data_IF_089080824402
#
_entry.id   IF_089080824402
#
_cell.length_a   1.000
_cell.length_b   1.000
_cell.length_c   1.000
_cell.angle_alpha   90.00
_cell.angle_beta   90.00
_cell.angle_gamma   90.00
#
_symmetry.space_group_name_H-M   'P 1'
#
loop_
_entity.id
_entity.type
_entity.pdbx_description
1 polymer ?
#
# COMPACT_ATOMS: atom_id res chain seq x y z
N UNK A 1 37.17 -3.98 -30.82
CA UNK A 1 36.35 -4.54 -30.17
C UNK A 1 35.94 -3.59 -29.57
N UNK A 2 36.65 -1.99 -29.90
CA UNK A 2 36.24 -0.66 -29.04
C UNK A 2 34.55 -0.43 -28.86
N UNK A 3 34.30 -0.54 -30.22
CA UNK A 3 33.09 0.06 -31.19
C UNK A 3 31.85 -0.97 -30.72
N UNK A 4 31.99 -2.53 -30.91
CA UNK A 4 31.08 -3.20 -29.76
C UNK A 4 30.96 -3.25 -28.62
N UNK A 5 31.94 -2.56 -28.07
CA UNK A 5 31.77 -2.60 -26.32
C UNK A 5 30.97 -0.95 -26.15
N UNK A 6 31.19 -0.15 -26.92
CA UNK A 6 30.66 0.50 -26.57
C UNK A 6 28.98 0.86 -27.38
N UNK A 7 28.76 -0.22 -28.53
CA UNK A 7 27.65 -0.38 -28.60
C UNK A 7 26.89 -0.91 -27.99
N UNK A 8 27.07 -2.29 -26.91
CA UNK A 8 26.72 -2.45 -25.99
C UNK A 8 26.31 -1.59 -24.56
N UNK A 9 27.14 -0.60 -23.82
CA UNK A 9 27.14 0.17 -23.19
C UNK A 9 26.08 1.01 -23.79
N UNK A 10 25.65 1.26 -24.61
CA UNK A 10 25.16 2.62 -24.99
C UNK A 10 23.41 2.08 -25.09
N UNK A 11 23.41 0.29 -25.72
CA UNK A 11 22.28 -0.06 -25.32
C UNK A 11 21.90 -0.63 -24.00
N UNK A 12 22.59 -0.63 -23.33
CA UNK A 12 21.68 -0.70 -22.23
C UNK A 12 22.09 0.53 -21.16
N UNK A 13 22.34 1.54 -21.75
CA UNK A 13 21.96 3.08 -20.98
C UNK A 13 20.64 3.04 -21.45
N UNK A 14 20.37 3.40 -22.84
CA UNK A 14 19.40 2.99 -23.19
C UNK A 14 17.92 2.45 -22.74
N UNK A 15 18.57 0.68 -22.64
CA UNK A 15 17.46 0.27 -22.02
C UNK A 15 16.98 0.31 -20.12
N UNK A 16 18.00 0.47 -19.80
CA UNK A 16 17.93 1.42 -18.57
C UNK A 16 17.32 2.57 -18.02
N UNK A 17 17.49 3.72 -19.34
CA UNK A 17 16.80 4.77 -19.09
C UNK A 17 15.31 4.44 -19.52
N UNK A 18 15.10 3.91 -20.27
CA UNK A 18 13.66 3.38 -20.57
C UNK A 18 13.25 2.57 -19.49
N UNK A 19 13.75 2.03 -18.65
CA UNK A 19 13.24 1.54 -17.40
C UNK A 19 12.63 2.21 -16.21
N UNK A 20 13.79 3.15 -16.47
CA UNK A 20 13.98 4.29 -15.35
C UNK A 20 12.71 5.58 -15.52
N UNK A 21 12.41 5.69 -17.00
CA UNK A 21 11.35 6.30 -17.26
C UNK A 21 10.30 5.59 -17.58
N UNK A 22 9.52 4.30 -17.80
CA UNK A 22 8.64 3.63 -17.43
C UNK A 22 8.11 3.21 -15.70
N UNK A 23 9.40 3.27 -15.14
CA UNK A 23 8.95 3.43 -13.59
C UNK A 23 8.50 4.31 -13.00
N UNK A 24 9.08 5.97 -13.75
CA UNK A 24 8.85 7.24 -13.24
C UNK A 24 6.92 7.26 -13.65
N UNK A 25 6.76 7.35 -15.38
CA UNK A 25 5.45 7.33 -15.33
C UNK A 25 4.57 6.64 -14.36
N UNK A 26 4.62 4.84 -14.85
CA UNK A 26 3.91 4.50 -13.85
C UNK A 26 3.64 5.00 -11.96
N UNK A 27 5.06 5.47 -11.92
CA UNK A 27 5.03 6.13 -10.50
C UNK A 27 3.57 7.51 -10.51
N UNK A 28 3.64 7.91 -11.49
CA UNK A 28 2.84 9.26 -11.32
C UNK A 28 1.09 8.99 -11.48
N UNK A 29 0.94 7.93 -12.25
CA UNK A 29 -0.46 7.43 -12.20
C UNK A 29 -1.13 6.44 -11.28
N UNK A 30 0.10 5.51 -10.41
CA UNK A 30 -0.26 5.24 -9.19
C UNK A 30 -0.69 6.29 -7.91
N UNK A 31 0.36 7.57 -8.16
CA UNK A 31 0.19 8.39 -7.24
C UNK A 31 -1.23 9.02 -7.66
N UNK A 32 -1.51 9.24 -9.04
CA UNK A 32 -3.42 10.02 -9.47
C UNK A 32 -4.58 9.19 -8.72
N UNK A 33 -4.20 8.22 -8.94
CA UNK A 33 -5.34 7.45 -8.59
C UNK A 33 -6.00 6.72 -7.61
N UNK A 34 -4.42 6.84 -6.38
CA UNK A 34 -4.24 6.78 -4.83
C UNK A 34 -4.86 8.24 -4.38
N UNK A 35 -4.50 9.29 -5.03
CA UNK A 35 -4.64 10.45 -4.57
C UNK A 35 -6.58 10.41 -4.77
N UNK A 36 -7.06 9.94 -5.59
CA UNK A 36 -8.51 10.03 -5.74
C UNK A 36 -9.14 9.17 -5.56
N UNK A 37 -8.63 7.88 -4.75
CA UNK A 37 -9.16 6.91 -4.12
C UNK A 37 -9.36 7.10 -2.56
N UNK A 38 -8.15 8.22 -2.10
CA UNK A 38 -8.48 9.26 -0.87
C UNK A 38 -9.53 9.88 -0.34
N UNK A 39 -9.43 10.89 -1.73
CA UNK A 39 -10.58 11.80 -1.70
C UNK A 39 -11.48 11.42 -2.03
N UNK A 40 -12.27 10.17 -2.52
CA UNK A 40 -13.30 10.02 -2.79
C UNK A 40 -14.08 9.13 -1.62
N UNK A 41 -13.34 7.91 -1.30
CA UNK A 41 -13.82 7.14 -0.27
C UNK A 41 -12.87 7.14 0.74
N UNK A 42 -11.39 6.93 0.87
CA UNK A 42 -10.77 6.56 2.32
C UNK A 42 -10.36 7.57 3.37
N UNK A 43 -10.59 9.10 2.77
CA UNK A 43 -10.71 10.13 3.71
C UNK A 43 -11.80 9.92 4.91
N UNK A 44 -13.31 9.78 4.11
CA UNK A 44 -14.22 9.98 4.52
C UNK A 44 -14.65 9.01 5.67
N UNK A 45 -14.00 7.63 5.25
CA UNK A 45 -14.53 6.48 5.60
C UNK A 45 -13.21 6.56 7.34
N UNK A 46 -12.27 6.83 6.62
CA UNK A 46 -11.40 6.88 7.57
C UNK A 46 -11.93 8.34 8.82
N UNK A 47 -12.63 9.33 8.73
CA UNK A 47 -12.82 10.18 9.89
C UNK A 47 -13.92 9.48 10.42
N UNK A 48 -14.61 8.92 9.78
CA UNK A 48 -16.34 7.84 10.31
C UNK A 48 -15.78 6.71 11.54
N UNK A 49 -14.43 6.54 11.26
CA UNK A 49 -14.00 5.10 12.14
C UNK A 49 -12.84 5.35 12.90
N UNK A 50 -12.46 6.25 13.11
CA UNK A 50 -10.67 6.49 13.52
C UNK A 50 -10.78 6.42 15.11
N UNK A 51 -12.01 6.45 15.77
CA UNK A 51 -11.97 6.12 17.27
C UNK A 51 -12.18 5.04 16.87
N UNK A 52 -12.93 4.46 16.84
CA UNK A 52 -13.62 2.60 16.30
C UNK A 52 -12.84 1.58 16.00
N UNK A 53 -11.54 1.81 15.20
CA UNK A 53 -10.86 1.22 14.79
C UNK A 53 -10.59 -0.14 15.50
N UNK A 54 -10.44 -1.34 15.42
CA UNK A 54 -10.24 -2.50 16.31
C UNK A 54 -11.03 -2.33 17.17
N UNK A 55 -12.33 -1.74 17.83
CA UNK A 55 -12.63 -1.02 19.27
C UNK A 55 -13.39 -2.65 19.35
N UNK A 56 -13.15 -3.56 20.04
CA UNK A 56 -13.94 -4.50 20.47
C UNK A 56 -15.54 -4.58 21.36
N UNK A 57 -15.72 -3.09 21.91
CA UNK A 57 -16.48 -3.04 22.72
C UNK A 57 -17.43 -2.94 21.95
N UNK A 58 -17.34 -2.45 20.56
CA UNK A 58 -18.90 -1.61 19.80
C UNK A 58 -19.92 -2.99 19.80
N UNK A 59 -21.25 -2.80 19.99
CA UNK A 59 -22.24 -3.77 19.58
C UNK A 59 -22.80 -3.55 18.05
N UNK A 60 -23.22 -5.19 18.07
CA UNK A 60 -24.22 -5.44 16.50
C UNK A 60 -24.66 -4.14 15.81
N UNK A 61 -25.11 -3.71 16.54
CA UNK A 61 -26.01 -2.45 16.13
C UNK A 61 -24.89 -1.43 15.58
N UNK A 62 -24.25 -0.76 16.49
CA UNK A 62 -23.25 -0.28 15.90
C UNK A 62 -22.80 -0.62 14.70
N UNK A 63 -21.98 -1.79 14.42
CA UNK A 63 -21.24 -2.14 13.22
C UNK A 63 -22.05 -2.16 12.43
N UNK A 64 -23.57 -2.90 12.50
CA UNK A 64 -24.45 -2.96 11.48
C UNK A 64 -24.78 -1.08 11.05
N UNK A 65 -24.75 -0.44 11.66
CA UNK A 65 -24.64 1.15 11.50
C UNK A 65 -23.57 1.46 10.42
N UNK A 66 -22.15 1.36 11.13
CA UNK A 66 -21.02 1.50 10.33
C UNK A 66 -21.27 0.92 8.96
N UNK A 67 -20.90 -0.36 8.78
CA UNK A 67 -21.18 -1.02 7.79
C UNK A 67 -22.32 -0.24 6.54
N UNK A 68 -23.49 0.37 6.89
CA UNK A 68 -24.12 0.71 6.07
C UNK A 68 -23.67 2.21 5.41
N UNK A 69 -23.17 3.23 6.75
CA UNK A 69 -22.43 4.03 6.31
C UNK A 69 -21.14 4.19 5.04
N UNK A 70 -20.12 2.76 5.63
CA UNK A 70 -19.29 2.65 4.54
C UNK A 70 -19.45 2.40 3.31
N UNK A 71 -20.22 1.12 3.53
CA UNK A 71 -20.94 1.15 2.20
C UNK A 71 -21.91 2.06 1.39
N UNK A 72 -22.40 3.02 1.83
CA UNK A 72 -22.40 3.88 1.24
C UNK A 72 -21.42 4.95 0.54
N UNK A 73 -20.65 5.17 0.79
CA UNK A 73 -19.08 5.97 0.99
C UNK A 73 -18.60 4.91 -0.31
N UNK A 74 -18.36 4.14 -0.14
CA UNK A 74 -18.05 2.84 -1.18
C UNK A 74 -18.82 2.93 -2.82
N UNK A 75 -19.80 3.11 -2.00
CA UNK A 75 -20.80 2.85 -3.49
C UNK A 75 -20.93 4.15 -4.33
N UNK A 76 -20.57 5.55 -3.96
CA UNK A 76 -20.81 6.45 -4.66
C UNK A 76 -18.76 7.02 -5.22
N UNK A 77 -18.14 6.44 -4.42
CA UNK A 77 -16.80 6.27 -5.21
C UNK A 77 -16.16 6.20 -6.50
N UNK A 78 -17.54 5.58 -7.39
CA UNK A 78 -17.31 5.52 -8.31
C UNK A 78 -16.32 4.31 -8.71
N UNK A 79 -15.70 3.53 -7.71
CA UNK A 79 -14.70 2.09 -8.01
C UNK A 79 -13.88 2.31 -7.83
N UNK A 80 -13.52 3.80 -6.80
CA UNK A 80 -12.16 3.98 -6.42
C UNK A 80 -11.94 3.71 -4.70
N UNK A 81 -11.79 2.42 -4.60
CA UNK A 81 -11.57 1.61 -3.71
C UNK A 81 -11.24 0.32 -3.78
N UNK A 82 -10.52 -0.13 -2.66
CA UNK A 82 -10.48 -1.87 -2.69
C UNK A 82 -11.34 -2.87 -2.45
N UNK A 83 -11.70 -3.66 -3.16
CA UNK A 83 -13.21 -4.39 -3.71
C UNK A 83 -13.66 -5.02 -2.51
N UNK A 84 -12.78 -5.62 -1.47
CA UNK A 84 -13.02 -6.56 -0.60
C UNK A 84 -13.51 -6.01 0.44
N UNK A 85 -13.35 -4.26 0.82
CA UNK A 85 -13.47 -3.38 1.53
C UNK A 85 -15.25 -3.32 1.49
N UNK A 86 -16.21 -3.26 0.36
CA UNK A 86 -17.51 -3.16 -0.31
C UNK A 86 -17.80 -4.47 0.08
N UNK A 87 -17.16 -5.33 0.16
CA UNK A 87 -17.95 -6.90 0.18
C UNK A 87 -17.76 -7.04 1.88
N UNK A 88 -16.72 -6.94 2.78
CA UNK A 88 -16.98 -6.30 4.42
C UNK A 88 -18.21 -5.33 4.91
N UNK A 89 -18.19 -4.58 4.42
CA UNK A 89 -19.26 -3.48 4.49
C UNK A 89 -20.75 -3.94 4.39
N UNK A 90 -20.69 -4.60 3.14
CA UNK A 90 -22.16 -4.95 3.07
C UNK A 90 -22.50 -6.16 4.40
N UNK A 91 -21.65 -7.24 4.25
CA UNK A 91 -21.97 -8.16 5.02
C UNK A 91 -22.33 -7.66 6.74
N UNK A 92 -21.35 -6.66 7.04
CA UNK A 92 -22.07 -5.95 8.28
C UNK A 92 -23.13 -5.91 8.71
N UNK A 93 -24.11 -5.60 7.65
CA UNK A 93 -25.31 -4.96 7.93
C UNK A 93 -26.74 -6.11 6.91
N UNK A 94 -25.99 -7.16 5.83
CA UNK A 94 -26.62 -8.29 5.31
C UNK A 94 -27.21 -9.13 6.29
N UNK A 95 -28.49 -9.16 6.16
CA UNK A 95 -28.97 -10.67 7.17
C UNK A 95 -28.45 -11.57 6.79
N UNK A 96 -27.25 -12.08 5.85
CA UNK A 96 -27.21 -13.13 5.08
C UNK A 96 -25.59 -13.73 5.40
N UNK A 97 -24.97 -13.20 6.77
CA UNK A 97 -23.93 -13.44 7.32
C UNK A 97 -24.23 -13.83 8.35
N UNK A 98 -24.02 -15.24 8.67
CA UNK A 98 -23.91 -16.00 9.75
C UNK A 98 -22.65 -15.95 10.73
N UNK A 99 -22.24 -15.06 10.30
CA UNK A 99 -20.52 -15.41 11.46
C UNK A 99 -21.15 -14.12 12.35
N UNK A 100 -19.65 -14.05 12.91
CA UNK A 100 -19.40 -13.41 14.77
C UNK A 100 -18.98 -11.53 13.95
N UNK A 101 -20.02 -10.90 14.17
CA UNK A 101 -19.92 -9.64 13.50
C UNK A 101 -18.67 -8.46 14.11
N UNK A 102 -18.55 -8.87 15.02
CA UNK A 102 -16.88 -8.34 15.93
C UNK A 102 -15.76 -8.72 14.80
N UNK A 103 -15.53 -10.48 14.52
CA UNK A 103 -14.71 -10.84 13.89
C UNK A 103 -14.55 -9.82 12.56
N UNK A 104 -15.93 -9.57 11.96
CA UNK A 104 -16.34 -8.96 10.59
C UNK A 104 -15.60 -7.64 10.34
N UNK A 105 -15.95 -6.79 11.57
CA UNK A 105 -15.00 -5.44 12.09
C UNK A 105 -13.67 -5.44 11.82
N UNK A 106 -13.07 -6.17 12.67
CA UNK A 106 -11.69 -6.75 12.43
C UNK A 106 -11.16 -7.12 11.23
N UNK A 107 -11.89 -8.04 10.68
CA UNK A 107 -11.17 -8.19 9.29
C UNK A 107 -11.10 -6.94 8.32
N UNK A 108 -12.14 -6.10 8.49
CA UNK A 108 -12.01 -4.84 7.81
C UNK A 108 -11.54 -4.29 8.10
N UNK A 109 -11.34 -3.44 9.85
CA UNK A 109 -10.44 -2.92 10.38
C UNK A 109 -8.79 -3.06 9.47
N UNK A 110 -8.89 -4.20 9.56
CA UNK A 110 -6.92 -4.98 9.35
C UNK A 110 -6.89 -4.38 7.56
N UNK A 111 -8.00 -4.66 6.85
CA UNK A 111 -7.66 -4.66 5.84
C UNK A 111 -7.87 -3.10 5.07
N UNK A 112 -8.40 -2.15 5.86
CA UNK A 112 -8.72 -0.77 5.31
C UNK A 112 -7.29 -0.09 5.88
N UNK A 113 -6.82 -0.57 7.07
CA UNK A 113 -5.68 -0.04 7.75
C UNK A 113 -4.64 -0.16 6.44
N UNK A 114 -4.43 -1.33 6.03
CA UNK A 114 -3.71 -1.71 4.86
C UNK A 114 -3.53 -0.74 3.83
N UNK A 115 -4.76 -0.65 3.38
CA UNK A 115 -4.97 -0.26 1.85
C UNK A 115 -4.67 0.85 2.28
N UNK A 116 -5.22 1.71 2.99
CA UNK A 116 -5.39 3.04 3.58
C UNK A 116 -3.51 3.56 3.95
N UNK A 117 -2.91 2.60 4.52
CA UNK A 117 -1.60 3.32 4.40
C UNK A 117 -0.83 2.91 3.12
N UNK A 118 -0.83 2.10 2.30
CA UNK A 118 -0.57 2.28 0.92
C UNK A 118 -1.09 3.46 -0.64
N UNK A 119 -2.25 3.80 0.70
CA UNK A 119 -2.66 5.03 -0.46
C UNK A 119 -2.19 6.32 -0.02
N UNK A 120 -1.81 6.57 1.40
CA UNK A 120 -1.46 8.05 2.12
C UNK A 120 0.36 8.15 1.98
N UNK A 121 0.37 6.67 1.91
CA UNK A 121 2.33 6.31 1.40
C UNK A 121 2.48 7.02 -0.03
N UNK A 122 1.43 6.64 -0.79
CA UNK A 122 1.56 6.64 -2.80
C UNK A 122 1.61 8.75 -2.83
N UNK A 123 0.93 9.11 -1.90
CA UNK A 123 0.48 10.67 -2.01
C UNK A 123 0.80 11.40 -1.12
N UNK A 124 2.15 10.98 -0.21
CA UNK A 124 2.92 11.82 0.44
C UNK A 124 2.28 12.24 1.67
N UNK A 125 0.93 11.82 2.15
CA UNK A 125 0.12 12.29 3.69
C UNK A 125 1.05 11.34 4.73
N UNK A 126 1.01 11.73 5.86
CA UNK A 126 1.57 11.10 6.72
C UNK A 126 0.92 10.17 7.18
N UNK A 127 1.48 8.66 7.23
CA UNK A 127 0.80 8.03 7.82
C UNK A 127 -0.16 7.66 9.20
N UNK A 128 -0.91 8.01 9.49
CA UNK A 128 -1.91 7.81 10.62
C UNK A 128 -1.41 6.49 11.36
N UNK A 129 -0.24 6.18 11.55
CA UNK A 129 0.19 4.83 11.61
C UNK A 129 -0.46 3.80 12.83
N UNK A 130 -0.52 2.47 11.70
CA UNK A 130 -0.74 1.07 12.04
C UNK A 130 -0.11 1.25 13.54
N UNK A 131 1.03 1.32 13.66
CA UNK A 131 1.91 1.46 14.89
C UNK A 131 1.36 1.67 16.41
N UNK A 132 0.92 3.32 15.85
CA UNK A 132 0.34 4.48 16.84
C UNK A 132 -0.90 3.06 17.69
N UNK A 133 -1.40 2.52 16.63
CA UNK A 133 -2.82 2.13 16.75
C UNK A 133 -2.50 0.56 17.38
N UNK A 134 -1.70 0.07 17.19
CA UNK A 134 -1.60 -1.27 17.78
C UNK A 134 -0.41 -1.33 19.07
N UNK A 135 0.35 -0.27 19.07
CA UNK A 135 0.99 -0.42 19.93
C UNK A 135 1.05 -0.29 21.88
N UNK A 136 -0.25 -0.87 21.73
CA UNK A 136 -0.49 -1.67 23.00
C UNK A 136 0.62 -3.44 23.01
N UNK A 137 1.02 -3.51 21.57
CA UNK A 137 1.83 -4.87 21.36
C UNK A 137 2.30 -4.23 19.93
N UNK A 138 3.89 -3.66 19.91
CA UNK A 138 4.52 -4.71 18.26
C UNK A 138 5.57 -4.86 18.86
N UNK A 139 6.22 -5.94 17.51
CA UNK A 139 7.44 -6.49 17.28
C UNK A 139 6.90 -8.31 17.87
N UNK A 140 6.86 -9.25 17.42
CA UNK A 140 6.88 -10.24 17.58
C UNK A 140 8.42 -11.02 17.81
N UNK A 141 8.98 -10.35 16.71
CA UNK A 141 10.17 -10.31 16.57
C UNK A 141 11.77 -9.85 16.14
N UNK A 142 13.01 -9.64 16.08
CA UNK A 142 13.83 -8.75 15.39
C UNK A 142 13.59 -9.41 13.65
N UNK A 143 13.59 -10.55 13.39
CA UNK A 143 13.17 -11.05 11.72
C UNK A 143 12.26 -10.78 11.35
N UNK A 144 10.88 -10.17 11.68
CA UNK A 144 10.13 -9.58 11.08
C UNK A 144 10.27 -8.20 10.55
N UNK A 145 11.41 -7.21 11.45
CA UNK A 145 12.25 -6.55 11.11
C UNK A 145 13.04 -6.30 9.98
N UNK A 146 13.64 -7.17 10.48
CA UNK A 146 14.83 -7.15 8.82
C UNK A 146 14.08 -7.37 7.57
N UNK A 147 12.59 -8.45 7.57
CA UNK A 147 11.95 -8.76 6.36
C UNK A 147 11.41 -7.16 5.56
N UNK A 148 11.16 -6.46 6.64
CA UNK A 148 9.83 -4.97 6.13
C UNK A 148 11.49 -3.82 5.67
N UNK A 149 12.48 -4.32 6.56
CA UNK A 149 13.95 -3.45 5.44
C UNK A 149 13.92 -3.72 4.48
N UNK A 150 14.27 -5.43 3.86
CA UNK A 150 15.03 -5.50 2.64
C UNK A 150 13.73 -5.73 1.50
N UNK A 151 12.54 -6.17 1.96
CA UNK A 151 11.16 -5.40 1.12
C UNK A 151 10.99 -3.98 0.90
N UNK A 152 11.51 -3.29 1.81
CA UNK A 152 11.26 -2.02 1.05
C UNK A 152 11.57 -1.38 -0.08
N UNK A 153 11.15 -0.08 -0.55
CA UNK A 153 11.55 0.44 -1.76
C UNK A 153 13.15 0.95 -2.29
N UNK A 154 13.68 0.94 -1.00
CA UNK A 154 14.98 1.69 -1.29
C UNK A 154 15.96 0.45 -1.17
N UNK A 155 15.36 -0.65 -0.71
CA UNK A 155 16.58 -2.09 -0.42
C UNK A 155 17.01 -2.09 -2.56
N UNK A 156 16.12 -2.32 -2.92
CA UNK A 156 16.16 -2.52 -4.43
C UNK A 156 16.93 -1.74 -5.35
N UNK A 157 16.92 -0.37 -4.58
CA UNK A 157 17.47 0.76 -4.99
C UNK A 157 18.43 0.64 -4.85
N UNK A 158 19.21 0.54 -3.67
CA UNK A 158 20.44 0.04 -2.82
C UNK A 158 21.52 -0.72 -3.88
N UNK A 159 20.71 -1.94 -4.20
CA UNK A 159 20.82 -3.18 -4.92
C UNK A 159 21.44 -2.58 -6.38
N UNK A 160 20.39 -1.83 -7.25
CA UNK A 160 20.98 -1.67 -8.51
C UNK A 160 22.02 -0.24 -8.59
N UNK A 161 21.95 0.03 -7.53
CA UNK A 161 23.54 1.16 -7.49
C UNK A 161 24.27 0.27 -7.18
N UNK A 162 24.52 -0.91 -6.40
CA UNK A 162 25.79 -2.00 -6.45
C UNK A 162 26.52 -2.43 -6.91
N UNK A 163 24.93 -2.83 -8.34
CA UNK A 163 25.52 -3.91 -9.65
C UNK A 163 26.04 -2.67 -10.53
N UNK A 164 25.81 -1.26 -10.77
CA UNK A 164 26.39 -0.20 -12.12
C UNK A 164 27.59 -0.28 -11.36
N UNK A 165 27.87 0.31 -9.92
CA UNK A 165 29.20 0.10 -9.45
C UNK A 165 29.98 -0.85 -9.97
N UNK A 166 29.59 -2.28 -9.86
CA UNK A 166 30.38 -3.71 -10.03
C UNK A 166 30.34 -3.36 -11.60
N UNK A 167 29.75 -2.97 -12.68
CA UNK A 167 29.89 -2.72 -14.09
C UNK A 167 30.76 -2.20 -14.38
N UNK A 168 30.99 -0.81 -13.49
CA UNK A 168 32.07 -0.18 -14.26
C UNK A 168 33.37 -0.62 -13.47
N UNK A 169 33.46 -0.67 -12.29
CA UNK A 169 34.67 -1.36 -11.77
C UNK A 169 35.28 -2.22 -12.63
N UNK A 170 34.23 -3.33 -13.00
CA UNK A 170 34.64 -4.70 -14.23
C UNK A 170 34.90 -3.83 -15.37
N UNK A 171 34.70 -3.02 -16.08
CA UNK A 171 35.04 -2.44 -17.24
C UNK A 171 36.14 -1.69 -16.93
N UNK A 172 37.17 -0.95 -16.00
CA UNK A 172 37.80 -0.30 -15.61
C UNK A 172 39.14 -0.75 -15.62
N UNK A 173 38.96 -2.50 -15.37
CA UNK A 173 39.72 -3.31 -14.80
C UNK A 173 40.16 -4.77 -15.82
N UNK A 174 39.24 -4.23 -16.99
CA UNK A 174 39.50 -5.16 -18.50
C UNK A 174 40.12 -4.68 -19.41
N UNK A 175 40.06 -2.79 -19.24
CA UNK A 175 40.49 -2.13 -20.16
C UNK A 175 42.09 -1.85 -19.77
#
# INVERSE_FOLDING_TARGET
MNSLVSTLITALVGFLSAIVGGFYATKTEKQVTARITFENAYHEIFELIENKFYDKSLSDYEIKRLGREIYSILQKSNGYYYPSLKIYALWMFSGNYDGNLQELWFAFSSTFDKQYEQVTSLIGIPKRSRYYRINTKQYSSLSHLIKIYFFSKHGAIELLIMLIGLLISLNYFIN
#
